data_IF_740020179939
#
_entry.id   IF_740020179939
#
_cell.length_a   1.000
_cell.length_b   1.000
_cell.length_c   1.000
_cell.angle_alpha   90.00
_cell.angle_beta   90.00
_cell.angle_gamma   90.00
#
_symmetry.space_group_name_H-M   'P 1'
#
loop_
_entity.id
_entity.type
_entity.pdbx_description
1 polymer ?
#
# COMPACT_ATOMS: atom_id res chain seq x y z
N UNK A 1 -23.38 -2.63 4.67
CA UNK A 1 -22.32 -2.07 4.00
C UNK A 1 -21.92 -0.58 3.34
N UNK A 2 -22.60 0.24 3.16
CA UNK A 2 -22.06 1.70 2.91
C UNK A 2 -21.29 1.77 3.95
N UNK A 3 -21.67 1.68 5.34
CA UNK A 3 -20.49 2.11 6.54
C UNK A 3 -18.96 1.64 6.25
N UNK A 4 -19.57 0.12 5.75
CA UNK A 4 -17.94 -0.60 6.02
C UNK A 4 -17.30 0.16 4.70
N UNK A 5 -17.80 0.01 3.26
CA UNK A 5 -16.95 0.96 2.35
C UNK A 5 -16.62 2.29 2.41
N UNK A 6 -17.64 3.04 3.25
CA UNK A 6 -17.40 4.18 3.98
C UNK A 6 -15.81 4.71 4.54
N UNK A 7 -15.85 3.79 5.76
CA UNK A 7 -14.26 3.51 6.38
C UNK A 7 -13.37 2.76 5.41
N UNK A 8 -13.41 2.02 4.57
CA UNK A 8 -12.55 0.94 3.82
C UNK A 8 -11.81 1.98 2.65
N UNK A 9 -12.66 3.03 2.60
CA UNK A 9 -12.19 4.85 1.14
C UNK A 9 -11.22 5.57 2.37
N UNK A 10 -11.64 5.92 3.85
CA UNK A 10 -11.16 6.63 4.69
C UNK A 10 -9.85 5.77 4.77
N UNK A 11 -9.63 5.06 5.39
CA UNK A 11 -8.37 3.77 5.16
C UNK A 11 -7.83 3.83 4.35
N UNK A 12 -8.03 3.81 2.97
CA UNK A 12 -7.53 3.86 1.59
C UNK A 12 -6.44 5.01 1.48
N UNK A 13 -7.51 6.54 1.82
CA UNK A 13 -7.07 7.71 1.99
C UNK A 13 -5.87 7.62 2.96
N UNK A 14 -5.65 7.42 4.04
CA UNK A 14 -4.43 7.35 5.05
C UNK A 14 -3.29 6.52 4.69
N UNK A 15 -3.83 5.40 4.39
CA UNK A 15 -2.84 4.34 3.96
C UNK A 15 -2.04 5.57 2.51
N UNK A 16 -2.61 5.51 1.64
CA UNK A 16 -2.05 6.16 0.45
C UNK A 16 -1.60 7.73 0.45
N UNK A 17 -1.96 8.66 1.57
CA UNK A 17 -1.09 9.79 1.69
C UNK A 17 0.35 9.32 2.42
N UNK A 18 -0.02 8.11 3.47
CA UNK A 18 1.18 8.14 4.06
C UNK A 18 2.38 7.60 2.82
N UNK A 19 2.09 6.23 2.06
CA UNK A 19 3.30 5.68 1.10
C UNK A 19 3.38 7.13 0.12
N UNK A 20 2.50 7.68 -0.35
CA UNK A 20 2.80 8.59 -1.16
C UNK A 20 3.66 9.77 -0.55
N UNK A 21 3.96 10.44 0.83
CA UNK A 21 4.62 11.72 0.79
C UNK A 21 5.70 10.52 1.71
N UNK A 22 5.63 9.35 1.69
CA UNK A 22 6.47 8.37 2.84
C UNK A 22 6.42 8.87 4.47
N UNK A 23 5.51 9.42 4.64
CA UNK A 23 5.30 9.80 5.89
C UNK A 23 5.63 8.78 7.04
N UNK A 24 7.00 9.41 8.02
CA UNK A 24 7.76 8.62 8.67
C UNK A 24 9.02 7.06 8.19
N UNK A 25 8.69 7.67 6.60
CA UNK A 25 9.31 6.66 6.14
C UNK A 25 9.09 5.21 5.69
N UNK A 26 7.92 4.95 5.44
CA UNK A 26 6.56 4.02 5.57
C UNK A 26 7.14 3.32 4.44
N UNK A 27 7.56 3.59 3.09
CA UNK A 27 8.04 3.65 1.68
C UNK A 27 9.17 2.43 1.83
N UNK A 28 10.41 3.08 2.39
CA UNK A 28 11.31 2.97 2.70
C UNK A 28 11.33 1.59 3.82
N UNK A 29 10.81 1.90 4.44
CA UNK A 29 10.59 0.41 5.53
C UNK A 29 10.08 -0.74 5.00
N UNK A 30 8.65 -0.59 4.21
CA UNK A 30 8.33 -1.59 3.54
C UNK A 30 9.16 -2.13 2.32
N UNK A 31 10.04 -1.73 1.07
CA UNK A 31 10.97 -1.63 0.64
C UNK A 31 11.59 -2.70 1.63
N UNK A 32 12.69 -2.18 2.85
CA UNK A 32 13.51 -2.82 3.77
C UNK A 32 12.81 -4.29 3.85
N UNK A 33 11.69 -4.62 4.68
CA UNK A 33 10.80 -5.62 4.84
C UNK A 33 11.21 -6.52 3.56
N UNK A 34 10.63 -6.39 2.34
CA UNK A 34 10.29 -7.09 1.28
C UNK A 34 11.81 -7.47 1.12
N UNK A 35 12.76 -6.87 0.89
CA UNK A 35 13.93 -7.51 0.97
C UNK A 35 14.84 -8.37 1.72
N UNK A 36 14.56 -8.22 3.18
CA UNK A 36 14.64 -9.21 4.29
C UNK A 36 13.63 -10.45 4.05
N UNK A 37 12.86 -10.28 3.42
CA UNK A 37 11.66 -11.44 3.29
C UNK A 37 11.94 -12.58 2.20
N UNK A 38 12.47 -11.50 0.96
CA UNK A 38 13.17 -12.00 -0.28
C UNK A 38 14.82 -12.50 0.08
N UNK A 39 15.74 -12.39 0.72
CA UNK A 39 16.92 -12.68 1.59
C UNK A 39 16.56 -14.20 2.45
N UNK A 40 15.51 -13.52 3.32
CA UNK A 40 15.22 -15.42 3.85
C UNK A 40 14.81 -16.19 2.69
N UNK A 41 13.80 -16.42 1.87
CA UNK A 41 13.40 -17.09 0.80
C UNK A 41 14.56 -17.59 0.08
N UNK A 42 15.53 -16.52 -0.35
CA UNK A 42 16.50 -17.07 -1.28
C UNK A 42 17.22 -18.36 -0.25
N UNK A 43 17.22 -17.79 1.27
CA UNK A 43 18.27 -18.78 1.95
C UNK A 43 17.51 -20.23 1.84
N UNK A 44 15.83 -20.11 2.10
CA UNK A 44 15.48 -20.91 2.66
C UNK A 44 15.65 -22.06 1.23
N UNK A 45 15.24 -21.64 -0.32
CA UNK A 45 15.10 -21.75 -1.42
C UNK A 45 16.73 -22.31 -2.41
N UNK A 46 17.77 -22.16 -2.10
CA UNK A 46 18.97 -21.59 -2.54
C UNK A 46 18.83 -21.16 -3.51
N UNK A 47 18.39 -20.19 -4.06
CA UNK A 47 17.62 -19.27 -5.37
C UNK A 47 18.57 -17.83 -4.70
N UNK A 48 19.58 -17.64 -5.22
CA UNK A 48 20.27 -16.61 -5.05
C UNK A 48 19.81 -15.51 -5.67
N UNK A 49 18.99 -15.88 -7.04
CA UNK A 49 18.94 -14.54 -7.89
C UNK A 49 17.89 -14.03 -7.00
N UNK A 50 17.13 -14.11 -5.81
CA UNK A 50 15.99 -13.60 -5.11
C UNK A 50 16.67 -12.17 -4.35
N UNK A 51 18.07 -12.48 -4.05
CA UNK A 51 19.05 -11.34 -3.33
C UNK A 51 19.09 -10.26 -4.48
N UNK A 52 19.11 -10.48 -5.66
CA UNK A 52 19.42 -9.13 -6.67
C UNK A 52 18.87 -7.65 -6.74
N UNK A 53 19.07 -6.81 -6.79
CA UNK A 53 19.12 -5.69 -6.15
C UNK A 53 17.44 -5.53 -7.01
N UNK A 54 16.24 -5.98 -6.49
CA UNK A 54 15.02 -5.66 -7.19
C UNK A 54 14.99 -3.90 -7.83
N UNK A 55 14.61 -3.43 -9.03
CA UNK A 55 14.31 -2.40 -9.22
C UNK A 55 13.11 -2.08 -8.54
N UNK A 56 12.36 -2.55 -7.82
CA UNK A 56 10.97 -1.80 -7.20
C UNK A 56 11.90 -1.76 -5.52
N UNK A 57 12.18 -0.56 -5.58
CA UNK A 57 12.52 1.21 -4.18
C UNK A 57 11.38 1.21 -3.61
N UNK A 58 11.56 1.85 -2.66
CA UNK A 58 10.86 2.70 -2.05
C UNK A 58 9.55 3.78 -3.09
N UNK A 59 10.20 3.85 -4.44
CA UNK A 59 9.41 4.73 -5.25
C UNK A 59 8.61 4.17 -5.91
N UNK A 60 8.20 2.57 -6.04
CA UNK A 60 7.06 1.80 -6.20
C UNK A 60 6.11 2.06 -5.04
N UNK A 61 6.64 1.48 -3.93
CA UNK A 61 5.38 2.04 -2.88
C UNK A 61 4.86 3.44 -2.64
N UNK A 62 5.40 4.06 -2.98
CA UNK A 62 4.81 5.81 -3.73
C UNK A 62 3.84 6.26 -4.27
N UNK A 63 4.49 5.53 -5.52
CA UNK A 63 3.10 5.23 -7.05
C UNK A 63 1.96 4.37 -6.26
N UNK A 64 2.12 2.96 -5.51
CA UNK A 64 0.89 2.29 -5.20
C UNK A 64 0.10 3.56 -4.14
N UNK A 65 0.84 4.15 -3.10
CA UNK A 65 0.18 4.79 -2.71
C UNK A 65 -0.84 6.07 -2.74
N UNK A 66 0.04 6.55 -4.11
CA UNK A 66 -0.75 7.41 -4.80
C UNK A 66 -1.92 6.82 -5.96
N UNK A 67 -2.09 5.95 -6.23
CA UNK A 67 -3.10 5.20 -7.14
C UNK A 67 -4.17 5.04 -6.18
N UNK A 68 -3.49 4.33 -4.69
CA UNK A 68 -4.61 4.54 -3.79
C UNK A 68 -5.17 5.33 -2.98
N UNK A 69 -4.50 6.71 -2.80
CA UNK A 69 -5.08 7.58 -2.75
C UNK A 69 -5.83 8.46 -3.37
N UNK A 70 -5.64 8.36 -4.66
CA UNK A 70 -6.72 9.02 -5.88
C UNK A 70 -7.76 8.52 -6.06
N UNK A 71 -8.02 6.62 -5.99
CA UNK A 71 -9.21 6.25 -5.85
C UNK A 71 -9.99 6.04 -4.77
N UNK A 72 -9.62 5.78 -3.28
CA UNK A 72 -9.67 6.14 -2.27
C UNK A 72 -10.87 7.02 -1.58
N UNK A 73 -10.92 8.25 -1.99
CA UNK A 73 -11.87 9.04 -1.82
C UNK A 73 -13.14 8.85 -2.72
N UNK A 74 -13.51 8.20 -3.73
CA UNK A 74 -14.27 7.70 -4.77
C UNK A 74 -14.52 6.80 -3.91
N UNK A 75 -14.65 5.94 -3.76
CA UNK A 75 -14.55 4.74 -3.15
C UNK A 75 -15.52 5.08 -1.39
N UNK A 76 -15.22 6.08 -0.55
CA UNK A 76 -15.49 6.34 0.58
C UNK A 76 -16.79 7.31 -0.04
N UNK A 77 -16.91 8.02 -0.57
CA UNK A 77 -18.17 9.04 -1.41
C UNK A 77 -19.58 8.09 -1.51
N UNK A 78 -19.22 6.81 -2.37
CA UNK A 78 -20.08 5.64 -2.91
C UNK A 78 -20.65 5.24 -1.02
N UNK A 79 -19.22 4.61 -0.88
CA UNK A 79 -19.81 4.22 1.13
C UNK A 79 -20.87 5.27 1.49
N UNK A 80 -20.69 6.10 1.42
CA UNK A 80 -21.48 7.28 2.09
C UNK A 80 -22.73 7.32 1.16
N UNK A 81 -23.08 7.71 0.44
CA UNK A 81 -24.33 7.57 -0.27
C UNK A 81 -25.05 6.54 -0.40
N UNK A 82 -24.46 5.23 -0.20
CA UNK A 82 -24.80 4.28 -0.18
C UNK A 82 -25.30 3.59 1.60
N UNK A 83 -24.66 4.25 2.55
CA UNK A 83 -25.03 4.92 3.66
C UNK A 83 -26.23 5.25 4.26
N UNK A 84 -26.27 6.59 3.52
CA UNK A 84 -27.33 7.53 3.56
C UNK A 84 -29.00 6.92 2.98
N UNK A 85 -28.14 6.23 1.98
CA UNK A 85 -29.81 5.77 1.29
C UNK A 85 -30.18 4.28 2.40
N UNK A 86 -29.77 4.18 3.14
CA UNK A 86 -29.99 2.47 3.69
C UNK A 86 -30.34 2.65 4.98
#
# INVERSE_FOLDING_TARGET
MGIALFILGLAGVAWGVMFLFNVRGAADEFAARRNAVRAVAAAQTMNLRLTEPSRLGAWFFRLMGGIVFLCSPGLALAGLVIAARN
#
